data_IF_744118167056
#
_entry.id   IF_744118167056
#
_cell.length_a   1.000
_cell.length_b   1.000
_cell.length_c   1.000
_cell.angle_alpha   90.00
_cell.angle_beta   90.00
_cell.angle_gamma   90.00
#
_symmetry.space_group_name_H-M   'P 1'
#
loop_
_entity.id
_entity.type
_entity.pdbx_description
1 polymer ?
#
# COMPACT_ATOMS: atom_id res chain seq x y z
N UNK A 1 -39.80 19.47 24.26
CA UNK A 1 -38.39 18.79 24.84
C UNK A 1 -37.76 18.45 23.34
N UNK A 2 -36.55 19.40 23.07
CA UNK A 2 -35.57 18.95 22.11
C UNK A 2 -34.36 17.92 22.17
N UNK A 3 -34.89 16.74 21.77
CA UNK A 3 -33.85 16.04 21.85
C UNK A 3 -32.58 16.02 20.42
N UNK A 4 -31.56 17.42 21.47
CA UNK A 4 -30.40 17.10 20.75
C UNK A 4 -29.69 15.96 20.42
N UNK A 5 -29.72 15.35 19.41
CA UNK A 5 -28.80 13.75 19.11
C UNK A 5 -27.96 14.54 19.09
N UNK A 6 -26.68 14.35 19.75
CA UNK A 6 -25.28 14.29 20.20
C UNK A 6 -24.78 13.07 19.13
N UNK A 7 -24.89 13.54 18.13
CA UNK A 7 -24.27 12.38 17.17
C UNK A 7 -22.67 12.18 17.21
N UNK A 8 -22.70 11.51 17.88
CA UNK A 8 -20.89 10.52 18.43
C UNK A 8 -19.90 10.43 17.52
N UNK A 9 -19.54 11.64 16.02
CA UNK A 9 -19.06 11.77 15.25
C UNK A 9 -17.71 10.71 15.46
N UNK A 10 -17.52 9.47 15.70
CA UNK A 10 -16.55 9.17 15.97
C UNK A 10 -16.09 8.56 14.05
N UNK A 11 -14.72 8.74 13.46
CA UNK A 11 -14.18 8.48 12.55
C UNK A 11 -14.44 6.98 12.92
N UNK A 12 -14.41 6.24 12.31
CA UNK A 12 -13.87 4.81 12.18
C UNK A 12 -12.64 3.99 12.63
N UNK A 13 -12.57 3.47 13.20
CA UNK A 13 -10.81 3.14 13.59
C UNK A 13 -10.68 2.00 12.42
N UNK A 14 -9.22 2.06 11.89
CA UNK A 14 -8.31 0.48 11.06
C UNK A 14 -9.23 -0.20 11.32
N UNK A 15 -9.16 -0.98 10.78
CA UNK A 15 -8.89 -2.27 11.06
C UNK A 15 -8.09 -2.95 11.12
N UNK A 16 -7.77 -3.91 12.37
CA UNK A 16 -6.97 -4.34 13.25
C UNK A 16 -6.45 -5.38 13.45
N UNK A 17 -7.88 -6.78 12.93
CA UNK A 17 -7.59 -7.82 12.88
C UNK A 17 -6.54 -8.67 11.79
N UNK A 18 -5.84 -8.96 11.61
CA UNK A 18 -4.85 -9.42 10.94
C UNK A 18 -4.27 -8.43 10.19
N UNK A 19 -3.78 -7.36 11.05
CA UNK A 19 -2.86 -5.89 10.96
C UNK A 19 -1.32 -7.15 10.94
N UNK A 20 -0.39 -7.14 10.19
CA UNK A 20 1.17 -7.33 10.52
C UNK A 20 2.05 -6.75 10.16
N UNK A 21 1.98 -5.32 9.56
CA UNK A 21 2.34 -4.51 9.00
C UNK A 21 1.70 -3.47 8.92
N UNK A 22 2.59 -1.92 9.49
CA UNK A 22 1.75 -0.73 9.71
C UNK A 22 2.66 0.26 9.58
N UNK A 23 2.71 1.12 8.84
CA UNK A 23 3.38 2.32 9.15
C UNK A 23 2.19 3.86 8.52
N UNK A 24 2.93 5.35 9.30
CA UNK A 24 2.09 6.10 8.85
C UNK A 24 3.12 7.47 8.98
N UNK A 25 3.33 7.95 7.90
CA UNK A 25 4.03 9.30 8.28
C UNK A 25 3.34 10.67 8.94
N UNK A 26 2.62 10.15 9.31
CA UNK A 26 1.66 11.47 10.07
C UNK A 26 2.20 11.30 11.69
N UNK A 27 1.94 9.93 11.86
CA UNK A 27 1.93 8.94 13.36
C UNK A 27 3.77 9.75 14.40
N UNK A 28 3.71 10.55 14.82
CA UNK A 28 4.76 10.49 15.32
C UNK A 28 5.55 9.25 16.04
N UNK A 29 4.77 8.09 16.46
CA UNK A 29 5.60 6.89 16.93
C UNK A 29 6.12 6.29 15.76
N UNK A 30 5.64 6.29 14.25
CA UNK A 30 5.73 5.85 13.49
C UNK A 30 6.92 6.66 12.53
N UNK A 31 6.64 7.46 12.35
CA UNK A 31 7.96 8.87 12.09
C UNK A 31 7.68 10.25 12.82
N UNK A 32 8.99 10.26 13.83
CA UNK A 32 8.96 11.49 14.61
C UNK A 32 9.34 13.07 13.84
N UNK A 33 9.39 12.75 12.62
CA UNK A 33 9.71 14.03 11.65
C UNK A 33 11.25 14.31 11.13
N UNK A 34 11.62 13.68 11.53
CA UNK A 34 13.52 13.55 10.77
C UNK A 34 14.10 12.38 11.42
N UNK A 35 14.85 11.86 10.51
CA UNK A 35 15.79 10.86 10.94
C UNK A 35 15.83 9.69 9.64
N UNK A 36 16.50 8.52 9.85
CA UNK A 36 16.23 7.64 8.44
C UNK A 36 15.30 6.58 8.90
N UNK A 37 14.96 6.25 10.49
CA UNK A 37 13.40 5.16 10.57
C UNK A 37 12.44 5.29 10.68
N UNK A 38 11.85 4.73 9.66
CA UNK A 38 10.10 4.28 9.79
C UNK A 38 9.60 3.41 10.37
N UNK A 39 9.22 3.53 11.55
CA UNK A 39 8.87 2.38 12.66
C UNK A 39 7.88 2.09 12.50
N UNK A 40 7.35 0.44 12.54
CA UNK A 40 6.25 -0.34 11.93
C UNK A 40 5.60 -0.23 13.67
N UNK A 41 3.87 0.10 13.29
CA UNK A 41 3.18 0.27 14.84
C UNK A 41 2.16 -1.04 15.20
N UNK A 42 2.76 -2.03 14.46
CA UNK A 42 2.52 -3.40 14.93
C UNK A 42 3.26 -3.91 16.10
N UNK A 43 2.64 -4.87 16.29
CA UNK A 43 3.24 -5.85 17.68
C UNK A 43 4.70 -6.33 17.21
N UNK A 44 4.89 -6.84 15.92
CA UNK A 44 5.75 -6.83 14.91
C UNK A 44 7.55 -6.11 15.03
N UNK A 45 6.81 -5.23 15.06
CA UNK A 45 7.93 -4.01 14.90
C UNK A 45 8.98 -3.79 14.04
N UNK A 46 8.65 -4.24 12.51
CA UNK A 46 9.44 -4.11 11.49
C UNK A 46 9.80 -3.33 10.61
N UNK A 47 10.82 -2.34 11.78
CA UNK A 47 10.90 -0.77 11.76
C UNK A 47 11.61 -0.84 10.14
N UNK A 48 11.20 -0.17 9.64
CA UNK A 48 12.63 0.32 8.11
C UNK A 48 13.28 1.36 7.80
N UNK A 49 14.00 1.29 7.21
CA UNK A 49 15.53 2.57 6.73
C UNK A 49 14.89 2.97 5.56
N UNK A 50 14.75 4.33 5.47
CA UNK A 50 14.63 5.41 4.75
C UNK A 50 16.36 5.61 3.59
N UNK A 51 15.91 4.82 2.42
CA UNK A 51 16.97 5.24 1.47
C UNK A 51 17.07 6.46 0.70
N UNK A 52 18.46 6.75 0.54
CA UNK A 52 18.92 7.52 -0.15
C UNK A 52 18.13 9.12 -0.48
N UNK A 53 17.53 9.42 1.08
CA UNK A 53 17.31 10.60 1.57
C UNK A 53 16.06 11.55 1.14
N UNK A 54 14.85 10.29 0.82
CA UNK A 54 13.67 10.71 0.99
C UNK A 54 13.16 11.70 1.57
N UNK A 55 12.61 12.67 0.62
CA UNK A 55 12.07 13.96 1.27
C UNK A 55 10.64 14.08 2.25
N UNK A 56 10.47 14.29 3.40
CA UNK A 56 9.83 14.47 3.92
C UNK A 56 8.63 15.85 4.50
N UNK A 57 7.69 15.63 4.23
CA UNK A 57 7.07 17.10 4.23
C UNK A 57 5.52 16.78 5.70
N UNK A 58 5.26 17.37 6.57
CA UNK A 58 4.57 18.24 7.51
C UNK A 58 3.18 17.84 6.86
N UNK A 59 2.77 18.33 5.36
CA UNK A 59 1.70 17.87 4.45
C UNK A 59 0.78 16.82 4.62
N UNK A 60 -0.43 17.18 4.97
CA UNK A 60 -1.31 16.04 5.23
C UNK A 60 -1.15 15.26 6.44
N UNK A 61 -0.43 15.97 7.38
CA UNK A 61 0.16 15.59 8.73
C UNK A 61 1.28 14.75 8.67
N UNK A 62 1.86 14.32 7.31
CA UNK A 62 2.75 13.63 6.80
C UNK A 62 3.01 13.07 6.09
N UNK A 63 4.16 12.92 4.90
CA UNK A 63 4.12 12.43 3.90
C UNK A 63 5.60 12.22 3.76
N UNK A 64 6.21 10.96 2.82
CA UNK A 64 6.90 11.27 1.91
C UNK A 64 7.00 11.29 0.40
N UNK A 65 8.11 11.71 -0.17
CA UNK A 65 8.39 11.91 -1.21
C UNK A 65 9.00 11.02 -2.29
N UNK A 66 8.50 10.42 -3.54
CA UNK A 66 9.71 9.68 -3.95
C UNK A 66 9.35 10.43 -5.61
N UNK A 67 10.57 10.36 -6.09
CA UNK A 67 10.89 10.93 -7.39
C UNK A 67 11.40 10.39 -8.51
N UNK A 68 11.54 9.01 -8.16
CA UNK A 68 11.62 7.68 -9.26
C UNK A 68 13.25 7.82 -9.74
N UNK A 69 13.83 8.10 -8.72
CA UNK A 69 15.50 8.50 -9.06
C UNK A 69 16.69 7.74 -8.55
N UNK A 70 16.17 7.45 -7.17
CA UNK A 70 16.78 6.04 -6.12
C UNK A 70 16.12 6.20 -4.80
N UNK A 71 15.34 6.80 -4.40
CA UNK A 71 14.22 6.72 -3.22
C UNK A 71 13.76 5.60 -2.92
N UNK A 72 13.57 4.63 -1.94
CA UNK A 72 12.86 3.44 -1.13
C UNK A 72 13.20 3.19 0.17
N UNK A 73 12.12 2.62 0.38
CA UNK A 73 12.00 2.27 2.00
C UNK A 73 12.46 0.59 2.18
N UNK A 74 13.11 0.45 3.26
CA UNK A 74 13.18 -1.58 3.26
C UNK A 74 12.76 -1.41 4.84
N UNK A 75 11.91 -2.59 5.02
CA UNK A 75 11.88 -2.86 5.94
C UNK A 75 12.24 -5.06 6.03
N UNK A 76 13.15 -5.29 7.61
CA UNK A 76 12.79 -6.38 7.91
C UNK A 76 11.94 -6.84 8.27
N UNK A 77 11.56 -8.11 7.41
CA UNK A 77 10.47 -8.89 8.04
C UNK A 77 10.24 -10.11 7.48
N UNK A 78 9.39 -11.33 8.31
CA UNK A 78 9.21 -12.52 8.12
C UNK A 78 8.06 -13.11 8.63
N UNK A 79 7.32 -12.68 7.32
CA UNK A 79 5.77 -13.44 7.76
C UNK A 79 5.70 -14.52 6.79
N UNK A 80 5.99 -15.48 7.53
CA UNK A 80 6.21 -16.66 6.82
C UNK A 80 4.86 -17.42 6.55
N UNK A 81 4.76 -18.01 5.14
CA UNK A 81 3.53 -18.73 5.04
C UNK A 81 2.04 -18.78 4.97
N UNK A 82 1.86 -17.21 4.14
CA UNK A 82 0.60 -16.97 3.84
C UNK A 82 -0.03 -16.98 2.48
N UNK A 83 -0.96 -17.05 2.15
CA UNK A 83 -2.59 -18.12 1.73
C UNK A 83 -3.10 -17.02 0.96
N UNK A 84 -3.55 -15.59 1.64
CA UNK A 84 -4.05 -14.80 1.52
C UNK A 84 -3.29 -13.36 2.37
N UNK A 85 -3.72 -12.38 1.33
CA UNK A 85 -3.06 -11.03 2.01
C UNK A 85 -3.70 -9.91 1.72
N UNK A 86 -3.99 -8.99 2.45
CA UNK A 86 -4.30 -7.28 1.61
C UNK A 86 -2.98 -6.36 2.11
N UNK A 87 -2.86 -5.81 1.05
CA UNK A 87 -2.11 -4.64 1.18
C UNK A 87 -2.62 -3.53 0.52
N UNK A 88 -2.49 -2.70 1.71
CA UNK A 88 -3.19 -1.42 1.11
C UNK A 88 -1.97 0.26 1.38
N UNK A 89 -2.33 0.89 0.38
CA UNK A 89 -1.78 2.00 0.81
C UNK A 89 -2.51 3.05 0.43
N UNK A 90 -2.30 4.80 1.17
CA UNK A 90 -2.62 5.95 0.20
C UNK A 90 -1.26 6.82 0.03
N UNK A 91 -1.57 6.91 -1.42
CA UNK A 91 -0.78 7.56 -2.10
C UNK A 91 -1.17 8.61 -2.95
N UNK A 92 -0.41 9.43 -3.78
CA UNK A 92 -0.79 10.56 -4.64
C UNK A 92 0.47 10.57 -5.51
N UNK A 93 0.37 9.68 -6.92
CA UNK A 93 1.29 9.46 -8.08
C UNK A 93 1.50 11.25 -8.57
N UNK A 94 2.15 11.07 -9.19
CA UNK A 94 2.90 12.15 -9.74
C UNK A 94 3.57 12.02 -11.20
N UNK A 95 2.80 13.01 -12.47
CA UNK A 95 3.14 12.17 -13.43
C UNK A 95 2.85 11.11 -14.19
N UNK A 96 3.65 10.18 -15.11
CA UNK A 96 3.73 8.97 -15.69
C UNK A 96 4.72 7.96 -14.31
N UNK A 97 3.90 6.88 -14.81
CA UNK A 97 4.61 5.70 -13.95
C UNK A 97 5.67 4.97 -14.88
N UNK A 98 7.23 4.50 -14.28
CA UNK A 98 7.59 3.45 -14.92
C UNK A 98 7.03 2.33 -14.95
N UNK A 99 6.98 1.12 -15.97
CA UNK A 99 6.68 0.24 -16.10
C UNK A 99 6.86 -0.70 -14.62
N UNK A 100 6.21 -1.28 -13.81
CA UNK A 100 6.15 -1.97 -12.87
C UNK A 100 6.66 -1.10 -11.62
N UNK A 101 6.40 0.12 -11.60
CA UNK A 101 7.18 1.41 -10.60
C UNK A 101 6.52 0.37 -9.59
N UNK A 102 7.44 -0.02 -8.61
CA UNK A 102 6.87 -0.62 -7.43
C UNK A 102 6.41 0.23 -6.41
N UNK A 103 5.30 0.03 -5.39
CA UNK A 103 4.21 0.83 -4.32
C UNK A 103 4.60 0.18 -3.00
N UNK A 104 4.14 -1.01 -2.73
CA UNK A 104 4.24 -1.66 -1.89
C UNK A 104 4.92 -3.40 -1.65
N UNK A 105 5.66 -3.79 -1.93
CA UNK A 105 5.86 -4.54 -2.34
C UNK A 105 6.80 -5.79 -1.19
N UNK A 106 6.99 -6.69 -1.00
CA UNK A 106 7.58 -7.93 -0.16
C UNK A 106 8.25 -8.64 -1.19
N UNK A 107 9.75 -8.92 -0.89
CA UNK A 107 10.30 -10.05 -1.33
C UNK A 107 10.70 -11.31 -0.90
N UNK A 108 10.52 -12.45 -1.05
CA UNK A 108 9.82 -13.80 -0.33
C UNK A 108 11.36 -14.20 -0.32
N UNK A 109 11.74 -15.54 0.44
CA UNK A 109 12.51 -16.22 -0.11
C UNK A 109 12.81 -16.81 -1.09
N UNK A 110 14.06 -17.21 -1.71
CA UNK A 110 14.05 -18.00 -3.11
C UNK A 110 13.98 -16.69 -4.29
N UNK A 111 13.61 -15.25 -3.64
CA UNK A 111 13.99 -13.72 -4.56
C UNK A 111 12.20 -13.34 -5.05
N UNK A 112 11.56 -14.67 -5.01
CA UNK A 112 9.84 -14.02 -5.53
C UNK A 112 9.38 -12.51 -4.93
N UNK A 113 8.87 -12.14 -5.82
CA UNK A 113 7.87 -10.97 -5.51
C UNK A 113 6.42 -10.91 -5.14
N UNK A 114 6.07 -10.21 -4.20
CA UNK A 114 4.59 -9.85 -4.13
C UNK A 114 4.17 -8.28 -3.65
N UNK A 115 2.86 -8.02 -4.18
CA UNK A 115 2.65 -6.93 -3.89
C UNK A 115 1.98 -6.37 -4.80
N UNK A 116 2.00 -4.91 -4.65
CA UNK A 116 0.94 -3.40 -5.34
C UNK A 116 2.24 -3.27 -6.27
N UNK A 117 2.13 -2.78 -7.74
CA UNK A 117 2.85 -2.23 -8.76
C UNK A 117 2.12 -1.23 -9.66
N UNK A 118 2.68 -0.60 -10.67
CA UNK A 118 2.12 -0.17 -11.73
C UNK A 118 2.28 -1.34 -12.73
N UNK A 119 1.11 -0.89 -13.61
CA UNK A 119 1.60 -2.12 -14.83
C UNK A 119 2.67 -1.58 -16.14
N UNK A 120 2.81 -2.12 -16.88
CA UNK A 120 3.50 -1.66 -18.67
C UNK A 120 2.58 -0.29 -19.23
N UNK A 121 1.17 -0.72 -19.07
CA UNK A 121 0.35 -0.02 -19.31
C UNK A 121 0.27 1.88 -18.77
N UNK A 122 1.30 1.92 -18.11
CA UNK A 122 1.56 2.86 -17.46
C UNK A 122 0.21 3.79 -16.90
N UNK A 123 0.41 3.95 -15.15
CA UNK A 123 -0.68 4.52 -14.56
C UNK A 123 -1.47 3.52 -14.02
N UNK A 124 -1.85 2.67 -14.80
CA UNK A 124 -2.89 1.19 -14.00
C UNK A 124 -2.38 0.74 -12.78
N UNK A 125 -2.64 0.69 -12.37
CA UNK A 125 -2.23 -0.09 -11.07
C UNK A 125 -2.22 -1.54 -11.14
N UNK A 126 -1.54 -2.37 -10.68
CA UNK A 126 -1.69 -4.08 -10.99
C UNK A 126 -0.85 -4.60 -9.53
N UNK A 127 -0.53 -6.00 -9.89
CA UNK A 127 0.23 -6.63 -8.60
C UNK A 127 1.08 -7.73 -9.43
N UNK A 128 2.28 -8.31 -8.24
CA UNK A 128 2.49 -9.37 -8.11
C UNK A 128 2.08 -10.40 -7.52
N UNK A 129 2.05 -11.86 -7.14
CA UNK A 129 1.98 -12.81 -6.67
C UNK A 129 2.87 -13.68 -6.71
N UNK A 130 4.40 -13.75 -6.45
CA UNK A 130 5.28 -14.63 -6.00
C UNK A 130 5.61 -14.93 -7.77
N UNK A 131 6.13 -13.61 -8.43
CA UNK A 131 6.80 -13.51 -9.98
C UNK A 131 5.66 -14.57 -10.80
N UNK A 132 4.34 -14.79 -10.05
CA UNK A 132 3.18 -15.71 -11.35
C UNK A 132 3.30 -14.82 -12.72
N UNK A 133 3.26 -15.80 -13.81
CA UNK A 133 3.23 -14.78 -14.95
C UNK A 133 1.65 -14.52 -15.27
N UNK A 134 0.73 -14.74 -14.43
CA UNK A 134 -0.52 -14.18 -14.82
C UNK A 134 -0.89 -13.37 -13.64
N UNK A 135 0.14 -12.88 -12.39
CA UNK A 135 -0.14 -12.21 -12.10
C UNK A 135 0.46 -10.70 -12.01
N UNK A 136 1.80 -10.35 -12.26
CA UNK A 136 2.57 -9.40 -12.98
C UNK A 136 2.00 -8.75 -14.07
N UNK A 137 2.34 -7.97 -14.36
CA UNK A 137 2.00 -6.78 -15.50
C UNK A 137 0.27 -6.89 -15.87
N UNK A 138 -0.47 -7.72 -14.60
CA UNK A 138 -1.66 -7.77 -15.22
C UNK A 138 -2.65 -6.10 -15.37
N UNK A 139 -2.22 -5.68 -16.63
CA UNK A 139 -3.34 -5.07 -17.30
C UNK A 139 -4.40 -4.49 -17.42
N UNK A 140 -5.13 -5.49 -17.79
CA UNK A 140 -6.81 -5.80 -17.65
C UNK A 140 -7.58 -5.59 -16.30
N UNK A 141 -6.36 -4.76 -15.35
CA UNK A 141 -7.23 -4.05 -14.23
C UNK A 141 -8.12 -3.15 -14.77
N UNK A 142 -7.17 -2.07 -15.33
CA UNK A 142 -8.25 -0.64 -16.44
C UNK A 142 -8.19 -0.13 -15.61
N UNK A 143 -7.47 -0.38 -14.09
CA UNK A 143 -8.03 0.72 -12.92
C UNK A 143 -6.83 1.54 -13.17
N UNK A 144 -7.02 3.36 -13.48
CA UNK A 144 -6.16 3.66 -13.73
C UNK A 144 -5.98 4.97 -12.59
N UNK A 145 -4.98 5.32 -11.84
CA UNK A 145 -4.65 6.08 -10.48
C UNK A 145 -4.50 7.14 -11.32
N UNK A 146 -5.42 8.67 -10.67
CA UNK A 146 -5.54 9.79 -11.39
C UNK A 146 -4.36 10.38 -10.90
N UNK A 147 -3.82 11.46 -11.43
CA UNK A 147 -2.29 12.08 -11.49
C UNK A 147 -2.70 13.36 -10.33
N UNK A 148 -2.01 13.59 -9.41
CA UNK A 148 -1.83 14.78 -8.53
C UNK A 148 -3.06 14.80 -7.70
N UNK A 149 -3.67 13.54 -7.38
CA UNK A 149 -4.97 13.34 -6.28
C UNK A 149 -4.54 12.02 -5.57
N UNK A 150 -5.01 12.42 -3.66
CA UNK A 150 -4.76 11.71 -3.06
C UNK A 150 -5.89 9.99 -3.35
N UNK A 151 -5.54 9.29 -2.99
CA UNK A 151 -6.13 8.08 -3.05
C UNK A 151 -6.18 6.63 -2.32
N UNK A 152 -6.72 5.85 -1.97
CA UNK A 152 -6.86 4.73 -1.25
C UNK A 152 -6.58 3.83 -1.96
N UNK A 153 -5.49 2.81 -2.18
CA UNK A 153 -5.43 1.77 -2.95
C UNK A 153 -4.99 0.44 -2.38
N UNK A 154 -6.35 -0.47 -2.38
CA UNK A 154 -5.93 -2.28 -1.55
C UNK A 154 -5.87 -3.01 -2.63
N UNK A 155 -5.30 -4.00 -2.26
CA UNK A 155 -4.76 -5.29 -3.07
C UNK A 155 -5.20 -6.41 -1.75
N UNK A 156 -6.31 -7.04 -2.51
CA UNK A 156 -7.37 -8.02 -1.50
C UNK A 156 -6.12 -9.30 -2.52
N UNK A 157 -5.81 -10.39 -1.46
CA UNK A 157 -5.85 -12.25 -2.71
C UNK A 157 -6.69 -13.25 -1.68
N UNK A 158 -6.71 -13.96 -2.38
CA UNK A 158 -7.11 -15.25 -1.86
C UNK A 158 -6.41 -16.08 -2.68
N UNK A 159 -6.72 -17.97 -2.52
CA UNK A 159 -6.15 -18.31 -3.17
C UNK A 159 -6.67 -18.95 -4.52
N UNK A 160 -7.98 -17.87 -4.89
CA UNK A 160 -8.53 -18.10 -6.54
C UNK A 160 -8.51 -16.75 -6.88
N UNK A 161 -8.76 -15.54 -6.35
CA UNK A 161 -9.33 -14.39 -6.76
C UNK A 161 -8.24 -13.12 -6.25
N UNK A 162 -7.81 -12.60 -6.54
CA UNK A 162 -7.39 -10.84 -6.21
C UNK A 162 -8.26 -10.17 -6.60
N UNK A 163 -8.29 -8.80 -5.61
CA UNK A 163 -9.45 -7.67 -5.77
C UNK A 163 -8.64 -6.66 -5.91
N UNK A 164 -8.20 -5.12 -6.57
CA UNK A 164 -7.97 -4.61 -6.39
C UNK A 164 -9.44 -3.06 -6.25
N UNK A 165 -8.85 -2.43 -5.29
CA UNK A 165 -9.72 -1.18 -4.83
C UNK A 165 -8.77 -0.04 -5.38
N UNK A 166 -9.77 1.15 -5.57
CA UNK A 166 -8.81 2.20 -5.72
C UNK A 166 -10.46 3.14 -5.57
N UNK A 167 -9.68 3.64 -3.89
CA UNK A 167 -10.92 4.68 -3.22
C UNK A 167 -10.56 6.12 -3.70
N UNK A 168 -11.01 6.98 -4.60
CA UNK A 168 -11.05 8.25 -4.60
C UNK A 168 -12.06 9.21 -4.23
N UNK A 169 -11.91 10.23 -3.99
CA UNK A 169 -12.94 11.01 -3.20
C UNK A 169 -13.94 11.33 -4.12
N UNK A 170 -13.79 10.96 -5.42
CA UNK A 170 -15.26 11.02 -6.56
C UNK A 170 -15.74 9.64 -6.60
N UNK A 171 -15.01 8.65 -5.99
CA UNK A 171 -16.02 7.36 -6.06
C UNK A 171 -15.12 6.08 -5.72
N UNK A 172 -15.37 4.79 -6.39
CA UNK A 172 -14.37 3.68 -5.97
C UNK A 172 -15.03 3.12 -7.46
N UNK A 173 -13.47 2.57 -7.89
CA UNK A 173 -12.74 1.47 -9.28
C UNK A 173 -12.48 0.43 -8.41
N UNK A 174 -12.89 -1.11 -8.87
CA UNK A 174 -12.45 -2.13 -8.25
C UNK A 174 -12.74 -3.33 -9.88
N UNK A 175 -11.30 -3.81 -9.75
CA UNK A 175 -11.27 -5.01 -10.60
C UNK A 175 -10.65 -6.01 -9.66
N UNK A 176 -11.03 -7.59 -10.56
CA UNK A 176 -10.52 -8.48 -9.88
C UNK A 176 -10.05 -9.56 -10.88
N UNK A 177 -9.06 -10.31 -10.52
CA UNK A 177 -8.23 -11.31 -11.30
C UNK A 177 -8.26 -12.90 -11.09
N UNK A 178 -9.25 -13.89 -11.19
CA UNK A 178 -9.54 -15.05 -10.82
C UNK A 178 -8.64 -15.85 -11.53
N UNK A 179 -7.29 -16.03 -10.89
CA UNK A 179 -6.22 -17.01 -10.74
C UNK A 179 -6.18 -17.21 -9.87
N UNK A 180 -5.28 -18.76 -9.92
CA UNK A 180 -5.14 -19.46 -8.34
C UNK A 180 -3.95 -18.44 -7.79
N UNK A 181 -3.11 -18.69 -6.78
CA UNK A 181 -2.15 -17.71 -5.80
C UNK A 181 -2.11 -18.85 -5.25
N UNK A 182 -0.84 -19.48 -5.58
CA UNK A 182 -0.17 -20.36 -4.46
C UNK A 182 0.45 -19.60 -3.12
N UNK A 183 0.61 -20.16 -1.82
CA UNK A 183 1.15 -19.68 -0.73
C UNK A 183 2.53 -18.69 -1.02
N UNK A 184 2.78 -17.93 -0.30
CA UNK A 184 3.92 -16.92 -0.15
C UNK A 184 4.50 -16.92 1.39
N UNK A 185 5.68 -16.30 1.12
CA UNK A 185 6.56 -15.60 2.58
C UNK A 185 6.26 -14.32 1.98
N UNK A 186 6.25 -13.01 3.18
CA UNK A 186 6.57 -11.64 2.94
C UNK A 186 7.80 -11.39 3.98
N UNK A 187 8.94 -11.43 2.77
CA UNK A 187 10.37 -11.12 3.78
C UNK A 187 10.56 -10.15 3.42
N UNK A 188 10.99 -8.88 4.10
CA UNK A 188 11.56 -7.96 3.53
C UNK A 188 10.56 -7.24 2.85
N UNK A 189 9.74 -6.13 3.31
CA UNK A 189 8.97 -5.27 2.82
C UNK A 189 9.94 -4.03 2.17
N UNK A 190 9.19 -3.76 1.30
CA UNK A 190 9.90 -2.43 0.13
C UNK A 190 8.45 -1.53 0.02
N UNK A 191 8.81 -0.02 -0.13
CA UNK A 191 8.02 0.83 -0.40
C UNK A 191 8.71 1.88 -1.48
N UNK A 192 7.94 2.41 -2.55
CA UNK A 192 8.48 2.90 -3.51
C UNK A 192 9.53 2.39 -4.73
N UNK A 193 9.70 0.73 -4.57
CA UNK A 193 10.48 0.13 -5.85
C UNK A 193 9.88 -1.16 -5.74
N UNK A 194 10.05 -1.77 -6.89
CA UNK A 194 9.82 -3.08 -6.79
C UNK A 194 11.68 -4.12 -6.67
N UNK A 195 11.38 -4.71 -5.58
CA UNK A 195 12.60 -5.04 -4.84
C UNK A 195 13.18 -6.28 -6.39
N UNK A 196 12.42 -6.55 -7.15
CA UNK A 196 13.15 -7.55 -8.18
C UNK A 196 13.94 -6.65 -9.38
N UNK A 197 13.50 -5.43 -9.61
CA UNK A 197 14.36 -4.55 -10.07
C UNK A 197 14.05 -3.33 -9.75
N UNK A 198 15.81 -2.56 -9.07
CA UNK A 198 15.53 -1.28 -8.37
C UNK A 198 15.48 -0.26 -9.78
N UNK A 199 15.17 -0.75 -10.65
CA UNK A 199 15.10 0.64 -11.40
C UNK A 199 13.67 1.36 -11.71
N UNK A 200 12.55 0.18 -11.26
CA UNK A 200 11.36 0.11 -11.18
C UNK A 200 10.38 1.17 -10.06
N UNK A 201 11.26 2.29 -10.28
CA UNK A 201 10.52 2.59 -9.17
C UNK A 201 9.19 4.21 -9.43
N UNK A 202 9.02 4.00 -7.96
CA UNK A 202 7.35 4.75 -7.85
C UNK A 202 8.00 6.41 -7.93
N UNK A 203 7.18 7.24 -8.51
CA UNK A 203 7.23 8.68 -8.62
C UNK A 203 5.59 8.99 -7.98
N UNK A 204 5.86 9.91 -6.69
CA UNK A 204 4.83 10.19 -6.04
C UNK A 204 4.99 10.56 -4.65
N UNK A 205 4.01 10.86 -4.40
CA UNK A 205 3.88 10.72 -2.14
C UNK A 205 3.56 9.85 -2.34
N UNK A 206 3.79 9.63 -0.62
CA UNK A 206 3.17 8.21 -0.25
C UNK A 206 3.17 8.31 1.36
N UNK A 207 2.05 8.22 2.71
CA UNK A 207 1.29 8.36 3.76
C UNK A 207 1.27 7.75 4.42
N UNK A 208 0.76 6.61 4.27
CA UNK A 208 0.00 5.11 4.31
C UNK A 208 0.35 4.32 3.91
N UNK A 209 0.99 3.13 4.94
CA UNK A 209 1.70 1.45 4.33
C UNK A 209 0.97 0.57 5.25
N UNK A 210 0.00 -0.54 4.52
CA UNK A 210 -0.81 -1.34 5.93
C UNK A 210 -0.52 -2.94 5.25
N UNK A 211 -0.22 -3.96 6.18
CA UNK A 211 -0.22 -5.34 5.43
C UNK A 211 -1.19 -5.85 6.11
N UNK A 212 -2.11 -7.09 5.80
CA UNK A 212 -2.75 -7.77 6.38
C UNK A 212 -2.58 -9.27 6.13
N UNK A 213 -2.14 -10.33 6.95
CA UNK A 213 -2.23 -11.89 6.60
C UNK A 213 -3.62 -12.48 6.27
N UNK A 214 -4.71 -11.55 5.74
CA UNK A 214 -5.79 -12.10 5.03
C UNK A 214 -6.42 -11.39 4.47
N UNK A 215 -7.28 -11.62 3.41
CA UNK A 215 -8.13 -10.83 3.10
C UNK A 215 -9.30 -10.06 3.41
N UNK A 216 -9.27 -8.92 3.16
CA UNK A 216 -10.03 -7.35 3.98
C UNK A 216 -11.51 -8.17 3.66
N UNK A 217 -12.91 -7.89 3.44
CA UNK A 217 -13.61 -7.82 3.29
C UNK A 217 -14.04 -6.18 2.83
N UNK A 218 -15.19 -6.07 1.49
CA UNK A 218 -14.72 -4.71 0.48
C UNK A 218 -15.78 -3.91 1.86
N UNK A 219 -15.90 -4.03 3.12
CA UNK A 219 -16.76 -3.41 3.78
C UNK A 219 -15.62 -2.93 4.71
N UNK A 220 -14.43 -3.74 5.35
CA UNK A 220 -13.41 -3.12 5.60
C UNK A 220 -12.36 -2.62 5.27
N UNK A 221 -12.60 -2.43 4.31
CA UNK A 221 -11.35 -1.41 3.15
C UNK A 221 -11.80 -0.50 3.25
N UNK A 222 -13.35 -0.06 2.71
CA UNK A 222 -14.35 0.72 3.13
C UNK A 222 -14.27 1.71 4.41
N UNK A 223 -13.70 0.60 5.62
CA UNK A 223 -13.95 1.07 7.05
C UNK A 223 -12.65 1.74 7.13
N UNK A 224 -10.93 1.44 6.39
CA UNK A 224 -10.30 1.75 6.31
C UNK A 224 -10.01 3.22 5.76
N UNK A 225 -10.83 3.21 4.06
CA UNK A 225 -10.69 4.55 3.63
C UNK A 225 -11.45 5.76 4.52
N UNK A 226 -12.59 5.17 5.31
CA UNK A 226 -12.65 6.25 5.93
C UNK A 226 -12.66 6.68 7.34
N UNK A 227 -11.71 6.07 7.67
CA UNK A 227 -10.50 6.24 8.80
C UNK A 227 -9.63 7.23 8.67
N UNK A 228 -9.28 6.84 7.56
CA UNK A 228 -8.10 7.80 7.18
C UNK A 228 -8.71 8.66 6.02
N UNK A 229 -9.29 8.93 5.80
CA UNK A 229 -9.68 9.79 4.26
C UNK A 229 -9.68 10.86 4.59
N UNK A 230 -10.29 11.56 5.54
CA UNK A 230 -10.06 13.09 6.35
C UNK A 230 -9.35 13.85 6.02
N UNK A 231 -7.53 13.16 6.10
CA UNK A 231 -6.57 13.90 6.43
C UNK A 231 -6.08 14.14 4.67
N UNK A 232 -6.58 13.81 3.73
CA UNK A 232 -6.04 13.83 2.35
C UNK A 232 -7.32 14.79 1.59
N UNK A 233 -8.43 14.82 2.47
CA UNK A 233 -9.28 15.65 1.58
C UNK A 233 -8.96 17.24 1.87
#
# INVERSE_FOLDING_TARGET
WRFDLMGLSHSPRIVTDGLVFCVDAANKRSYPGAGTTWTDLTANKNNGTLQNGIAFSTDKAGIFTFDATNEYVTFSDDISSISEATFLVWLKRIGNQLSYAGVLFSRGGGGSTTGLNFTPSSNVIGYHWNDAGNTYGWNDSTVTVPADEWCMIALTVTSSLATIYLHKFTGLSVATNSVTHSTTNLNNIYIGVDPHNFSRRFNGQLAIGQIYNRALSAEEIKQNYLATKGRYA
#
